data_IF_678800069264
#
_entry.id   IF_678800069264
#
_cell.length_a   1.000
_cell.length_b   1.000
_cell.length_c   1.000
_cell.angle_alpha   90.00
_cell.angle_beta   90.00
_cell.angle_gamma   90.00
#
_symmetry.space_group_name_H-M   'P 1'
#
loop_
_entity.id
_entity.type
_entity.pdbx_description
1 polymer ?
#
# COMPACT_ATOMS: atom_id res chain seq x y z
N UNK A 1 -18.43 4.72 -2.28
CA UNK A 1 -17.13 5.11 -3.04
C UNK A 1 -17.04 6.77 -2.38
N UNK A 2 -17.44 7.60 -2.53
CA UNK A 2 -17.08 9.08 -2.07
C UNK A 2 -17.25 8.93 -0.45
N UNK A 3 -18.05 8.05 -0.03
CA UNK A 3 -17.53 8.22 2.03
C UNK A 3 -16.05 7.56 2.02
N UNK A 4 -15.53 6.45 0.98
CA UNK A 4 -14.46 5.74 1.77
C UNK A 4 -13.44 7.03 1.32
N UNK A 5 -13.42 7.46 0.36
CA UNK A 5 -12.45 8.97 0.07
C UNK A 5 -12.71 9.90 0.69
N UNK A 6 -13.87 10.05 1.65
CA UNK A 6 -13.40 10.43 2.77
C UNK A 6 -13.00 10.49 4.10
N UNK A 7 -12.99 9.43 4.62
CA UNK A 7 -12.22 8.63 4.87
C UNK A 7 -11.73 8.56 5.49
N UNK A 8 -10.68 8.21 4.17
CA UNK A 8 -9.67 8.28 3.86
C UNK A 8 -8.51 9.74 3.89
N UNK A 9 -9.00 10.69 3.43
CA UNK A 9 -8.67 11.69 3.51
C UNK A 9 -8.59 11.84 5.39
N UNK A 10 -9.39 11.88 5.51
CA UNK A 10 -8.97 11.67 7.53
C UNK A 10 -8.13 11.26 7.81
N UNK A 11 -7.88 10.06 7.76
CA UNK A 11 -6.54 8.76 7.72
C UNK A 11 -5.44 9.62 7.38
N UNK A 12 -5.42 10.03 6.36
CA UNK A 12 -4.46 10.63 5.35
C UNK A 12 -3.72 11.59 6.38
N UNK A 13 -4.89 12.66 6.56
CA UNK A 13 -4.49 13.93 7.90
C UNK A 13 -4.03 13.68 8.64
N UNK A 14 -4.61 12.71 9.42
CA UNK A 14 -4.42 12.47 11.04
C UNK A 14 -2.94 11.76 11.04
N UNK A 15 -2.35 10.71 10.06
CA UNK A 15 -0.89 10.52 9.47
C UNK A 15 -0.12 11.80 9.58
N UNK A 16 -0.26 12.84 8.86
CA UNK A 16 0.22 13.89 8.36
C UNK A 16 0.51 14.56 9.32
N UNK A 17 -0.78 14.65 10.04
CA UNK A 17 -0.28 15.31 11.47
C UNK A 17 0.41 15.04 12.87
N UNK A 18 0.17 13.79 12.47
CA UNK A 18 1.38 12.71 13.70
C UNK A 18 2.66 12.88 13.36
N UNK A 19 2.96 13.47 12.12
CA UNK A 19 4.14 13.06 11.24
C UNK A 19 4.92 14.67 11.55
N UNK A 20 4.14 15.44 11.69
CA UNK A 20 4.65 16.77 11.36
C UNK A 20 4.29 17.46 13.34
N UNK A 21 3.30 17.11 13.35
CA UNK A 21 3.32 18.04 14.75
C UNK A 21 3.97 17.62 15.78
N UNK A 22 5.46 16.45 15.84
CA UNK A 22 5.92 15.73 17.08
C UNK A 22 5.09 15.75 17.86
N UNK A 23 4.10 15.10 18.14
CA UNK A 23 3.39 14.90 19.27
C UNK A 23 2.39 16.57 19.92
N UNK A 24 2.60 17.96 19.52
CA UNK A 24 1.56 18.84 19.24
C UNK A 24 0.17 18.78 18.88
N UNK A 25 -0.43 18.65 19.30
CA UNK A 25 -2.28 18.73 19.07
C UNK A 25 -2.30 19.74 18.00
N UNK A 26 -2.23 19.65 16.72
CA UNK A 26 -2.28 20.35 15.90
C UNK A 26 -3.58 20.17 14.99
N UNK A 27 -4.22 21.52 14.49
CA UNK A 27 -5.40 21.37 13.96
C UNK A 27 -5.71 21.28 12.50
N UNK A 28 -7.01 19.80 12.20
CA UNK A 28 -6.24 19.35 10.79
C UNK A 28 -7.59 20.37 10.06
N UNK A 29 -8.06 21.47 10.62
CA UNK A 29 -9.22 22.44 9.66
C UNK A 29 -7.87 23.28 8.85
N UNK A 30 -6.67 23.17 9.19
CA UNK A 30 -5.54 24.31 8.82
C UNK A 30 -5.57 23.70 7.24
N UNK A 31 -5.59 22.30 7.06
CA UNK A 31 -5.06 21.75 5.62
C UNK A 31 -6.80 21.20 5.25
N UNK A 32 -6.55 22.03 3.70
CA UNK A 32 -7.86 21.79 3.07
C UNK A 32 -7.91 20.50 2.64
N UNK A 33 -9.12 19.53 2.47
CA UNK A 33 -9.87 18.16 2.00
C UNK A 33 -9.01 18.02 0.68
N UNK A 34 -8.71 19.03 -0.25
CA UNK A 34 -8.31 19.03 -2.00
C UNK A 34 -6.47 18.44 -1.69
N UNK A 35 -6.16 18.98 -1.11
CA UNK A 35 -4.58 18.56 -0.75
C UNK A 35 -4.62 17.04 -0.39
N UNK A 36 -5.45 15.99 -0.32
CA UNK A 36 -5.24 14.65 0.37
C UNK A 36 -6.17 13.96 -0.71
N UNK A 37 -7.51 14.54 -1.39
CA UNK A 37 -8.01 13.96 -2.33
C UNK A 37 -7.62 12.69 -3.26
N UNK A 38 -6.37 12.79 -3.87
CA UNK A 38 -5.83 12.52 -5.18
C UNK A 38 -5.06 10.99 -4.34
N UNK A 39 -4.25 11.50 -3.87
CA UNK A 39 -3.71 10.29 -2.40
C UNK A 39 -5.05 9.55 -1.91
N UNK A 40 -5.74 9.80 -1.63
CA UNK A 40 -7.03 9.03 -0.82
C UNK A 40 -7.66 8.07 -2.15
N UNK A 41 -7.98 9.18 -2.87
CA UNK A 41 -8.61 8.51 -4.10
C UNK A 41 -8.02 7.48 -4.65
N UNK A 42 -6.38 7.34 -4.81
CA UNK A 42 -5.57 6.19 -5.30
C UNK A 42 -5.34 4.65 -4.10
N UNK A 43 -5.56 5.13 -3.28
CA UNK A 43 -5.43 4.66 -1.58
C UNK A 43 -7.27 3.66 -1.64
N UNK A 44 -8.10 4.33 -1.87
CA UNK A 44 -9.36 3.43 -1.95
C UNK A 44 -9.49 2.86 -3.38
N UNK A 45 -9.08 3.44 -4.41
CA UNK A 45 -9.27 2.53 -5.37
C UNK A 45 -8.24 1.15 -5.27
N UNK A 46 -6.94 1.38 -4.66
CA UNK A 46 -6.15 -0.17 -4.82
C UNK A 46 -6.60 -0.84 -3.80
N UNK A 47 -7.57 -0.33 -2.78
CA UNK A 47 -7.86 -1.37 -2.10
C UNK A 47 -9.30 -1.77 -2.03
N UNK A 48 -9.81 -1.60 -3.03
CA UNK A 48 -10.61 -2.21 -3.49
C UNK A 48 -10.51 -2.94 -4.83
N UNK A 49 -9.31 -2.98 -5.32
CA UNK A 49 -8.71 -3.70 -6.67
C UNK A 49 -8.11 -4.69 -5.88
N UNK A 50 -7.17 -4.91 -4.85
CA UNK A 50 -6.81 -5.66 -4.27
C UNK A 50 -7.96 -6.95 -3.51
N UNK A 51 -9.03 -5.79 -2.75
CA UNK A 51 -9.92 -6.68 -1.61
C UNK A 51 -10.76 -7.27 -3.10
N UNK A 52 -11.20 -6.86 -4.53
CA UNK A 52 -11.42 -7.57 -5.81
C UNK A 52 -10.59 -8.78 -6.29
N UNK A 53 -9.18 -8.70 -6.64
CA UNK A 53 -8.78 -9.70 -6.67
C UNK A 53 -8.52 -10.80 -5.92
N UNK A 54 -8.06 -10.47 -5.02
CA UNK A 54 -8.41 -11.62 -3.51
C UNK A 54 -9.22 -12.23 -3.39
N UNK A 55 -10.72 -11.91 -3.56
CA UNK A 55 -12.01 -12.60 -3.80
C UNK A 55 -11.97 -13.35 -4.71
N UNK A 56 -11.99 -12.32 -6.27
CA UNK A 56 -12.32 -13.44 -7.13
C UNK A 56 -11.46 -14.72 -7.83
N UNK A 57 -10.19 -14.26 -6.95
CA UNK A 57 -9.03 -15.66 -7.22
C UNK A 57 -8.96 -16.52 -5.49
N UNK A 58 -9.91 -16.21 -4.88
CA UNK A 58 -10.01 -17.10 -3.45
C UNK A 58 -8.77 -17.23 -2.64
N UNK A 59 -8.51 -15.90 -2.46
CA UNK A 59 -6.64 -15.83 -1.90
C UNK A 59 -7.06 -15.47 -0.40
N UNK A 60 -6.79 -16.84 0.11
CA UNK A 60 -6.59 -16.61 1.70
C UNK A 60 -5.17 -15.90 2.53
N UNK A 61 -5.28 -15.43 3.33
CA UNK A 61 -4.04 -15.34 4.30
C UNK A 61 -3.24 -16.00 4.17
N UNK A 62 -1.77 -16.59 4.18
CA UNK A 62 -0.84 -17.10 4.87
C UNK A 62 -0.20 -17.07 5.98
N UNK A 63 -0.84 -17.58 6.84
CA UNK A 63 -0.58 -17.70 8.26
C UNK A 63 0.98 -17.86 8.33
N UNK A 64 1.63 -18.64 7.54
CA UNK A 64 3.04 -18.73 7.50
C UNK A 64 3.92 -17.28 7.29
N UNK A 65 3.65 -16.99 6.20
CA UNK A 65 4.08 -15.86 5.03
C UNK A 65 3.43 -14.64 6.36
N UNK A 66 2.79 -14.50 7.16
CA UNK A 66 2.58 -13.69 7.91
C UNK A 66 3.42 -13.61 9.67
N UNK A 67 3.33 -15.11 9.63
CA UNK A 67 5.02 -15.42 10.53
C UNK A 67 6.39 -15.25 10.28
N UNK A 68 6.51 -15.73 8.94
CA UNK A 68 7.83 -14.93 8.96
C UNK A 68 7.87 -13.62 8.85
N UNK A 69 7.29 -12.68 8.71
CA UNK A 69 7.16 -11.22 8.49
C UNK A 69 7.29 -10.81 9.53
N UNK A 70 6.56 -11.36 11.02
CA UNK A 70 6.95 -10.84 12.01
C UNK A 70 7.97 -11.14 12.05
N UNK A 71 8.51 -12.66 12.47
CA UNK A 71 9.99 -12.79 12.38
C UNK A 71 10.82 -12.12 12.18
N UNK A 72 10.85 -11.39 10.84
CA UNK A 72 11.86 -11.20 9.75
C UNK A 72 11.90 -9.42 10.90
N UNK A 73 10.68 -8.91 11.09
CA UNK A 73 10.71 -7.63 11.24
C UNK A 73 11.56 -7.77 12.74
N UNK A 74 11.31 -8.42 13.94
CA UNK A 74 11.10 -8.68 15.22
C UNK A 74 12.96 -8.99 15.39
N UNK A 75 13.54 -9.48 14.53
CA UNK A 75 14.81 -10.31 14.05
C UNK A 75 15.83 -8.26 13.96
N UNK A 76 15.26 -7.22 13.96
CA UNK A 76 16.11 -6.62 13.65
C UNK A 76 16.24 -5.63 15.44
N UNK A 77 15.40 -6.03 16.07
CA UNK A 77 15.10 -5.77 17.62
C UNK A 77 16.14 -6.54 18.33
N UNK A 78 16.13 -5.91 19.73
CA UNK A 78 17.58 -6.85 20.70
C UNK A 78 16.57 -7.49 21.70
N UNK A 79 15.13 -8.00 21.41
CA UNK A 79 14.54 -8.32 22.32
C UNK A 79 13.05 -9.15 21.02
N UNK A 80 13.79 -10.14 19.81
CA UNK A 80 12.40 -10.07 19.16
C UNK A 80 11.46 -11.03 19.93
N UNK A 81 11.52 -11.92 20.90
CA UNK A 81 10.23 -12.50 21.38
C UNK A 81 9.01 -11.29 21.97
N UNK A 82 9.95 -10.16 22.34
CA UNK A 82 8.95 -9.34 22.79
C UNK A 82 8.16 -8.84 21.82
N UNK A 83 8.78 -8.77 20.67
CA UNK A 83 7.88 -8.02 19.33
C UNK A 83 6.90 -9.17 18.67
N UNK A 84 7.27 -10.34 18.60
CA UNK A 84 6.53 -11.44 18.29
C UNK A 84 5.30 -10.91 19.29
N UNK A 85 5.31 -11.35 20.06
CA UNK A 85 4.06 -11.65 20.94
C UNK A 85 3.72 -10.05 21.34
N UNK A 86 3.89 -8.83 20.70
CA UNK A 86 3.50 -8.06 20.88
C UNK A 86 2.30 -7.50 19.53
N UNK A 87 3.11 -8.10 18.56
CA UNK A 87 2.08 -8.34 17.22
C UNK A 87 1.04 -9.66 17.50
N UNK A 88 1.44 -10.33 17.86
CA UNK A 88 0.11 -11.38 18.58
C UNK A 88 -0.95 -10.97 19.47
N UNK A 89 -0.41 -10.29 20.41
CA UNK A 89 -1.44 -9.88 21.21
C UNK A 89 -2.64 -8.16 21.05
N UNK A 90 -1.72 -7.70 20.03
CA UNK A 90 -2.32 -6.43 19.36
C UNK A 90 -3.21 -7.01 17.97
N UNK A 91 -4.10 -7.27 18.12
CA UNK A 91 -4.79 -7.45 16.51
C UNK A 91 -4.70 -6.34 15.56
N UNK A 92 -4.91 -5.11 16.14
CA UNK A 92 -4.29 -4.08 15.30
C UNK A 92 -2.98 -3.91 14.33
N UNK A 93 -2.18 -4.56 15.07
CA UNK A 93 -0.53 -4.70 15.02
C UNK A 93 -0.90 -6.30 13.80
N UNK A 94 -1.51 -6.58 14.54
CA UNK A 94 -1.40 -8.27 13.77
C UNK A 94 -2.49 -8.12 11.74
N UNK A 95 -3.38 -7.65 11.72
CA UNK A 95 -4.28 -6.88 11.20
C UNK A 95 -3.81 -6.40 10.28
N UNK A 96 -2.37 -5.49 10.08
CA UNK A 96 -1.48 -4.54 9.29
C UNK A 96 -0.99 -5.69 8.85
N UNK A 97 -0.02 -6.16 9.61
CA UNK A 97 0.59 -7.59 8.76
C UNK A 97 0.44 -8.39 7.71
N UNK A 98 -1.49 -9.11 8.45
CA UNK A 98 -1.87 -9.46 7.43
C UNK A 98 -2.28 -8.75 6.13
N UNK A 99 -2.66 -7.54 6.29
CA UNK A 99 -2.91 -6.84 5.11
C UNK A 99 -1.62 -6.82 4.09
N UNK A 100 -0.94 -6.57 4.69
CA UNK A 100 1.07 -6.47 4.17
C UNK A 100 1.08 -7.99 3.28
N UNK A 101 0.93 -8.70 4.00
CA UNK A 101 0.94 -10.38 3.11
C UNK A 101 0.22 -10.43 2.28
N UNK A 102 -1.66 -10.13 2.19
CA UNK A 102 -2.03 -10.21 1.27
C UNK A 102 -2.22 -9.20 0.12
N UNK A 103 -1.60 -8.55 0.42
CA UNK A 103 -1.32 -7.42 -0.98
C UNK A 103 -0.24 -8.20 -1.78
N UNK A 104 1.02 -8.23 -1.19
CA UNK A 104 2.39 -8.94 -1.37
C UNK A 104 1.63 -10.41 -2.32
N UNK A 105 0.43 -10.84 -1.73
CA UNK A 105 -0.01 -12.21 -2.36
C UNK A 105 -0.85 -11.96 -3.60
N UNK A 106 -1.51 -10.93 -3.85
CA UNK A 106 -1.89 -10.16 -4.78
C UNK A 106 -1.31 -10.05 -5.57
N UNK A 107 0.00 -9.21 -5.74
CA UNK A 107 0.70 -8.81 -6.51
C UNK A 107 1.52 -9.99 -7.04
N UNK A 108 1.82 -11.10 -6.24
CA UNK A 108 2.49 -12.16 -7.29
C UNK A 108 1.53 -12.97 -7.74
N UNK A 109 0.05 -12.91 -7.63
CA UNK A 109 -1.11 -13.52 -8.52
C UNK A 109 -1.17 -13.23 -9.34
N UNK A 110 -1.22 -11.04 -9.69
CA UNK A 110 -0.91 -10.63 -11.10
C UNK A 110 0.18 -11.08 -12.09
N UNK A 111 1.09 -11.39 -11.09
CA UNK A 111 2.20 -11.41 -11.86
C UNK A 111 2.32 -12.29 -12.51
N UNK A 112 2.00 -14.09 -12.12
CA UNK A 112 1.53 -15.11 -12.53
C UNK A 112 0.72 -14.55 -13.92
N UNK A 113 0.09 -13.58 -14.05
CA UNK A 113 -1.09 -13.54 -14.81
C UNK A 113 -0.41 -12.43 -16.16
N UNK A 114 0.66 -12.00 -15.92
CA UNK A 114 0.79 -10.92 -16.85
C UNK A 114 1.89 -11.37 -17.49
N UNK A 115 2.24 -10.73 -18.79
CA UNK A 115 3.37 -11.24 -19.75
C UNK A 115 4.61 -10.20 -19.30
N UNK A 116 6.14 -10.78 -18.40
CA UNK A 116 7.04 -10.21 -18.21
C UNK A 116 7.78 -9.55 -19.19
N UNK A 117 8.03 -8.59 -19.69
CA UNK A 117 9.31 -8.01 -20.62
C UNK A 117 10.40 -7.50 -19.72
N UNK A 118 11.92 -8.19 -19.96
CA UNK A 118 12.76 -7.46 -19.26
C UNK A 118 13.60 -6.68 -20.00
N UNK A 119 14.31 -5.53 -19.48
CA UNK A 119 14.48 -4.53 -20.35
C UNK A 119 16.38 -4.14 -19.92
N UNK A 120 17.05 -4.17 -20.57
CA UNK A 120 18.80 -3.86 -20.58
C UNK A 120 18.77 -2.54 -20.31
N UNK A 121 18.61 -1.70 -19.22
CA UNK A 121 19.03 -0.26 -18.64
C UNK A 121 20.66 0.16 -17.80
N UNK A 122 20.76 0.81 -18.81
CA UNK A 122 21.97 1.44 -17.85
C UNK A 122 21.73 2.36 -16.20
N UNK A 123 22.95 1.88 -15.31
CA UNK A 123 22.42 2.50 -14.10
C UNK A 123 21.97 3.94 -14.14
N UNK A 124 22.51 4.51 -15.36
CA UNK A 124 22.10 6.34 -15.24
C UNK A 124 20.59 6.09 -15.32
N UNK A 125 20.36 5.05 -16.61
CA UNK A 125 18.76 5.10 -16.76
C UNK A 125 17.96 4.52 -15.75
N UNK A 126 18.56 3.77 -14.96
CA UNK A 126 17.84 3.13 -13.68
C UNK A 126 17.60 4.27 -12.52
N UNK A 127 18.16 4.94 -12.61
CA UNK A 127 18.02 5.92 -11.69
C UNK A 127 17.29 7.09 -11.89
N UNK A 128 17.04 7.73 -13.55
CA UNK A 128 16.33 8.86 -13.54
C UNK A 128 14.87 8.51 -13.03
N UNK A 129 13.81 9.59 -12.62
CA UNK A 129 12.66 9.00 -12.21
C UNK A 129 12.10 9.23 -13.36
N UNK A 130 10.73 8.19 -13.32
CA UNK A 130 9.84 7.78 -14.32
C UNK A 130 10.12 9.58 -15.40
N UNK A 131 10.00 9.36 -16.82
CA UNK A 131 9.46 10.49 -17.31
C UNK A 131 7.40 10.07 -16.98
N UNK A 132 6.81 11.15 -16.83
CA UNK A 132 5.58 11.30 -17.20
C UNK A 132 5.33 10.83 -17.98
N UNK A 133 4.03 9.61 -17.99
CA UNK A 133 3.84 9.08 -19.17
C UNK A 133 3.31 9.97 -19.75
N UNK A 134 3.11 10.21 -21.49
CA UNK A 134 2.88 10.97 -22.34
C UNK A 134 1.30 9.94 -22.65
N UNK A 135 0.20 10.31 -22.57
CA UNK A 135 -1.09 9.29 -22.76
C UNK A 135 -0.93 8.80 -24.46
N UNK A 136 -1.01 7.35 -23.93
CA UNK A 136 -0.75 6.67 -25.20
C UNK A 136 -1.68 7.27 -26.59
N UNK A 137 -1.45 7.87 -27.44
CA UNK A 137 -2.36 8.43 -28.62
C UNK A 137 -3.38 6.98 -29.25
N UNK A 138 -4.35 7.13 -28.86
CA UNK A 138 -5.28 6.03 -29.39
C UNK A 138 -5.42 5.68 -30.67
N UNK A 139 -4.33 5.26 -31.77
CA UNK A 139 -3.91 5.91 -32.78
C UNK A 139 -4.89 4.03 -33.52
N UNK A 140 -6.15 3.95 -33.64
CA UNK A 140 -6.51 3.41 -34.68
C UNK A 140 -8.28 3.42 -35.12
N UNK A 141 -8.49 5.03 -35.42
CA UNK A 141 -9.39 5.10 -36.67
C UNK A 141 -9.40 4.58 -37.75
N UNK A 142 -9.57 3.55 -37.80
CA UNK A 142 -9.50 2.99 -39.21
C UNK A 142 -10.83 3.65 -40.23
N UNK A 143 -10.80 4.24 -41.10
CA UNK A 143 -11.58 4.45 -42.47
C UNK A 143 -11.32 2.97 -43.30
#
# INVERSE_FOLDING_TARGET
>A
PRALINSEIAAVKQQMLSQFAGGQPMDSSLFPDDLFAPEAEKRVTLGLLIAEISQAAELEVDDAMVRARIEEQAATYEQPEQVIQYYYTNEQALNGIQSAVMEDQVVEHVLEQVKISEETVSYVEALQPDAPEEPEDGGDEGR
#
